data_IF_989518418299
#
_entry.id   IF_989518418299
#
_cell.length_a   1.000
_cell.length_b   1.000
_cell.length_c   1.000
_cell.angle_alpha   90.00
_cell.angle_beta   90.00
_cell.angle_gamma   90.00
#
_symmetry.space_group_name_H-M   'P 1'
#
loop_
_entity.id
_entity.type
_entity.pdbx_description
1 polymer ?
#
# COMPACT_ATOMS: atom_id res chain seq x y z
N UNK A 1 -22.53 0.30 11.02
CA UNK A 1 -20.90 -0.22 11.59
C UNK A 1 -19.78 0.52 10.26
N UNK A 2 -19.92 1.57 10.12
CA UNK A 2 -19.16 1.98 8.92
C UNK A 2 -17.51 2.16 9.31
N UNK A 3 -16.91 1.35 8.70
CA UNK A 3 -15.82 0.50 9.26
C UNK A 3 -14.90 1.84 8.77
N UNK A 4 -14.63 2.67 9.86
CA UNK A 4 -13.28 3.63 9.98
C UNK A 4 -11.88 3.69 9.49
N UNK A 5 -11.74 2.49 8.30
CA UNK A 5 -10.44 2.58 7.59
C UNK A 5 -10.17 3.94 6.98
N UNK A 6 -9.18 4.77 7.56
CA UNK A 6 -8.23 5.59 6.97
C UNK A 6 -7.64 5.60 5.46
N UNK A 7 -7.59 5.94 4.22
CA UNK A 7 -7.14 5.48 3.28
C UNK A 7 -5.80 4.81 3.39
N UNK A 8 -5.14 3.47 3.23
CA UNK A 8 -4.28 3.13 2.89
C UNK A 8 -2.98 3.49 2.42
N UNK A 9 -3.67 4.65 1.86
CA UNK A 9 -2.85 5.58 0.33
C UNK A 9 -2.21 6.98 1.26
N UNK A 10 -2.76 7.61 2.38
CA UNK A 10 -2.77 8.40 3.10
C UNK A 10 -1.47 8.03 4.26
N UNK A 11 -1.76 6.52 5.17
CA UNK A 11 -1.11 6.00 5.85
C UNK A 11 0.56 5.72 5.37
N UNK A 12 1.01 5.75 4.40
CA UNK A 12 1.58 5.42 3.47
C UNK A 12 2.40 6.42 2.84
N UNK A 13 1.81 7.70 2.97
CA UNK A 13 2.03 8.88 2.00
C UNK A 13 2.51 9.03 0.85
N UNK A 14 1.08 8.10 0.36
CA UNK A 14 1.16 7.91 -1.46
C UNK A 14 -0.04 8.61 -1.93
N UNK A 15 0.30 8.74 -3.23
CA UNK A 15 -1.25 9.34 -3.73
C UNK A 15 -1.98 8.11 -3.63
N UNK A 16 -3.18 8.00 -3.93
CA UNK A 16 -4.74 6.80 -3.75
C UNK A 16 -4.49 5.98 -5.44
N UNK A 17 -4.11 7.02 -6.88
CA UNK A 17 -4.10 6.46 -7.57
C UNK A 17 -2.56 5.19 -7.82
N UNK A 18 -1.26 5.79 -6.62
CA UNK A 18 -0.46 5.05 -7.05
C UNK A 18 -0.55 3.67 -6.34
N UNK A 19 -1.79 3.24 -5.01
CA UNK A 19 -2.64 2.18 -4.83
C UNK A 19 -3.10 0.93 -5.87
N UNK A 20 -3.59 2.17 -6.06
CA UNK A 20 -4.43 1.65 -7.53
C UNK A 20 -3.96 0.95 -8.34
N UNK A 21 -2.85 1.73 -9.14
CA UNK A 21 -1.87 1.03 -9.77
C UNK A 21 -0.97 -0.03 -9.77
N UNK A 22 -0.55 -0.30 -8.32
CA UNK A 22 -0.04 -1.30 -7.67
C UNK A 22 -0.94 -2.60 -7.58
N UNK A 23 -2.12 -1.94 -7.23
CA UNK A 23 -3.24 -3.49 -6.96
C UNK A 23 -3.74 -3.94 -8.46
N UNK A 24 -3.65 -3.02 -9.57
CA UNK A 24 -3.59 -3.51 -10.97
C UNK A 24 -2.39 -4.14 -11.64
N UNK A 25 -1.40 -4.14 -10.67
CA UNK A 25 0.16 -4.83 -11.29
C UNK A 25 0.83 -3.97 -12.23
N UNK A 26 0.23 -2.58 -12.61
CA UNK A 26 0.38 -1.63 -13.23
C UNK A 26 1.81 -0.77 -12.91
N UNK A 27 2.30 -1.72 -11.52
CA UNK A 27 3.17 -0.14 -10.73
C UNK A 27 3.91 -1.05 -10.02
N UNK A 28 5.36 -1.54 -9.83
CA UNK A 28 5.73 -1.75 -9.28
C UNK A 28 6.30 -0.91 -8.51
N UNK A 29 5.87 -0.69 -6.63
CA UNK A 29 6.78 -0.41 -5.93
C UNK A 29 7.76 -0.55 -5.91
N UNK A 30 8.55 0.92 -5.49
CA UNK A 30 9.85 0.94 -4.77
C UNK A 30 10.18 -0.12 -4.00
N UNK A 31 11.37 -0.57 -3.62
CA UNK A 31 11.74 -1.63 -2.46
C UNK A 31 11.46 -1.13 -1.34
N UNK A 32 11.44 0.06 -0.75
CA UNK A 32 10.68 1.57 0.57
C UNK A 32 9.51 0.80 0.45
N UNK A 33 8.59 1.19 -0.49
CA UNK A 33 6.96 1.08 -0.49
C UNK A 33 7.24 0.12 -0.50
N UNK A 34 7.54 -1.08 -1.31
CA UNK A 34 6.96 -2.69 -1.07
C UNK A 34 7.16 -3.25 0.38
N UNK A 35 8.20 -3.17 1.38
CA UNK A 35 8.92 -3.25 3.02
C UNK A 35 7.77 -2.47 3.68
N UNK A 36 7.00 -1.30 3.57
CA UNK A 36 6.31 -0.18 4.26
C UNK A 36 4.61 -1.37 4.22
N UNK A 37 4.38 -1.54 2.49
CA UNK A 37 3.33 -2.19 2.15
C UNK A 37 3.05 -3.50 2.99
N UNK A 38 4.59 -4.45 2.99
CA UNK A 38 4.70 -5.86 3.68
C UNK A 38 4.48 -6.15 5.08
N UNK A 39 4.70 -4.60 5.80
CA UNK A 39 4.79 -4.82 7.31
C UNK A 39 3.37 -4.35 7.71
N UNK A 40 3.03 -3.59 6.91
CA UNK A 40 1.52 -3.02 7.12
C UNK A 40 0.38 -3.89 6.85
N UNK A 41 0.65 -5.00 5.74
CA UNK A 41 -0.11 -6.14 5.77
C UNK A 41 0.08 -6.86 6.19
N UNK A 42 1.07 -7.58 6.86
CA UNK A 42 1.99 -8.29 7.62
C UNK A 42 2.25 -9.75 7.09
N UNK A 43 2.54 -9.36 5.74
CA UNK A 43 2.99 -10.00 4.76
C UNK A 43 4.84 -10.45 5.14
N UNK A 44 5.18 -11.88 4.82
CA UNK A 44 7.39 -11.90 5.09
C UNK A 44 7.37 -11.18 3.75
N UNK A 45 8.24 -10.73 4.23
CA UNK A 45 9.45 -10.72 2.63
C UNK A 45 10.44 -11.27 2.93
N UNK A 46 10.93 -12.28 1.94
CA UNK A 46 11.81 -13.41 1.93
C UNK A 46 12.54 -12.98 1.00
#
# INVERSE_FOLDING_TARGET
MVSHRRPMAQEMGVARQTILAIEKGKYYPSPDLAFRLARLLGAPYR
#
